data_IF_260109666459
#
_entry.id   IF_260109666459
#
_cell.length_a   1.000
_cell.length_b   1.000
_cell.length_c   1.000
_cell.angle_alpha   90.00
_cell.angle_beta   90.00
_cell.angle_gamma   90.00
#
_symmetry.space_group_name_H-M   'P 1'
#
loop_
_entity.id
_entity.type
_entity.pdbx_description
1 polymer ?
#
# COMPACT_ATOMS: atom_id res chain seq x y z
N UNK A 1 -2.63 25.01 42.26
CA UNK A 1 -4.02 24.22 41.67
C UNK A 1 -3.84 23.22 41.48
N UNK A 2 -3.23 22.54 41.39
CA UNK A 2 -3.15 20.73 41.61
C UNK A 2 -3.28 20.21 43.07
N UNK A 3 -2.04 20.91 43.74
CA UNK A 3 -2.66 20.77 45.46
C UNK A 3 -4.44 20.75 45.90
N UNK A 4 -4.53 21.64 45.26
CA UNK A 4 -6.35 22.18 45.80
C UNK A 4 -6.75 20.81 45.59
N UNK A 5 -6.70 20.10 44.56
CA UNK A 5 -7.35 18.83 44.03
C UNK A 5 -7.68 17.54 44.54
N UNK A 6 -6.05 17.71 44.89
CA UNK A 6 -5.64 16.65 45.71
C UNK A 6 -5.96 16.45 47.32
N UNK A 7 -5.92 17.35 47.32
CA UNK A 7 -6.94 17.56 48.82
C UNK A 7 -8.51 17.22 48.81
N UNK A 8 -9.02 17.20 47.93
CA UNK A 8 -10.94 17.07 47.82
C UNK A 8 -10.96 15.56 47.49
N UNK A 9 -9.56 15.30 46.23
CA UNK A 9 -9.71 13.30 45.97
C UNK A 9 -9.39 12.75 47.72
N UNK A 10 -9.09 12.95 48.35
CA UNK A 10 -7.78 12.20 49.88
C UNK A 10 -9.54 12.79 50.93
N UNK A 11 -10.16 13.18 50.56
CA UNK A 11 -11.43 13.66 51.80
C UNK A 11 -12.39 12.56 51.11
N UNK A 12 -13.00 12.35 49.84
CA UNK A 12 -13.74 11.15 49.19
C UNK A 12 -13.47 9.75 49.80
N UNK A 13 -12.15 9.19 49.78
CA UNK A 13 -11.48 8.31 49.88
C UNK A 13 -12.12 7.63 51.27
N UNK A 14 -12.02 8.47 52.41
CA UNK A 14 -12.19 8.63 53.64
C UNK A 14 -13.81 8.05 53.96
N UNK A 15 -14.79 8.46 53.49
CA UNK A 15 -15.74 7.94 53.22
C UNK A 15 -16.59 6.92 53.13
N UNK A 16 -15.47 5.96 52.31
CA UNK A 16 -15.98 4.75 51.46
C UNK A 16 -16.06 3.37 52.66
N UNK A 17 -16.96 2.75 52.86
CA UNK A 17 -17.30 1.88 53.41
C UNK A 17 -16.43 -0.05 52.76
N UNK A 18 -15.37 0.56 52.25
CA UNK A 18 -14.41 -0.48 51.76
C UNK A 18 -13.56 -1.42 52.31
N UNK A 19 -13.46 -2.81 52.27
CA UNK A 19 -11.95 -3.80 53.38
C UNK A 19 -10.76 -2.84 52.59
N UNK A 20 -10.15 -3.37 53.74
CA UNK A 20 -8.93 -2.67 53.77
C UNK A 20 -7.80 -2.82 52.45
N UNK A 21 -8.15 -4.26 51.98
CA UNK A 21 -7.43 -5.01 50.69
C UNK A 21 -7.63 -4.11 49.95
N UNK A 22 -9.12 -3.88 49.59
CA UNK A 22 -9.44 -3.19 48.14
C UNK A 22 -9.05 -1.54 48.70
N UNK A 23 -9.20 -1.27 49.69
CA UNK A 23 -8.54 0.52 50.15
C UNK A 23 -6.91 0.75 48.93
N UNK A 24 -6.31 -0.51 49.37
CA UNK A 24 -4.80 -0.35 48.76
C UNK A 24 -4.47 -0.37 47.79
N UNK A 25 -5.41 -0.86 46.77
CA UNK A 25 -5.28 -1.23 45.18
C UNK A 25 -6.32 -0.20 44.60
N UNK A 26 -7.19 0.31 45.36
CA UNK A 26 -7.73 1.79 44.88
C UNK A 26 -6.94 2.87 44.86
N UNK A 27 -5.71 2.96 45.94
CA UNK A 27 -5.07 3.58 46.04
C UNK A 27 -3.89 3.42 45.08
N UNK A 28 -3.28 2.70 44.68
CA UNK A 28 -2.47 2.66 43.51
C UNK A 28 -2.77 2.82 42.51
N UNK A 29 -4.18 2.69 42.10
CA UNK A 29 -4.34 2.86 40.32
C UNK A 29 -4.76 4.48 40.51
N UNK A 30 -5.15 5.41 41.62
CA UNK A 30 -5.16 6.89 41.64
C UNK A 30 -4.09 7.12 41.60
N UNK A 31 -2.58 6.54 41.90
CA UNK A 31 -1.43 6.88 41.96
C UNK A 31 -0.61 6.81 40.66
N UNK A 32 -1.36 5.49 39.64
CA UNK A 32 -0.74 5.07 38.36
C UNK A 32 -1.19 5.98 37.19
N UNK A 33 -2.82 6.59 37.76
CA UNK A 33 -3.38 7.05 36.60
C UNK A 33 -2.67 9.00 36.79
N UNK A 34 -2.16 9.25 38.26
CA UNK A 34 -1.80 10.48 38.62
C UNK A 34 -0.15 10.23 38.18
N UNK A 35 0.24 9.45 37.82
CA UNK A 35 2.22 9.54 36.90
C UNK A 35 1.74 9.47 35.51
N UNK A 36 0.61 9.24 35.05
CA UNK A 36 0.58 9.13 33.58
C UNK A 36 0.16 10.52 33.10
N UNK A 37 -0.57 11.55 33.73
CA UNK A 37 -1.16 12.89 33.53
C UNK A 37 0.00 13.44 34.31
N UNK A 38 1.42 13.16 34.95
CA UNK A 38 2.34 14.29 34.87
C UNK A 38 3.24 14.13 33.64
N UNK A 39 3.26 12.99 32.79
CA UNK A 39 4.48 12.70 31.82
C UNK A 39 3.95 13.57 30.78
N UNK A 40 2.64 14.08 30.94
CA UNK A 40 2.17 14.93 29.30
C UNK A 40 2.58 16.46 29.88
N UNK A 41 3.61 16.82 30.18
CA UNK A 41 3.96 18.16 30.08
C UNK A 41 4.74 18.60 29.04
N UNK A 42 4.02 18.71 27.97
CA UNK A 42 4.19 19.49 26.89
C UNK A 42 6.02 20.14 27.15
N UNK A 43 7.11 19.68 27.02
CA UNK A 43 8.29 20.77 26.07
C UNK A 43 7.24 22.04 25.27
N UNK A 44 7.09 23.11 25.38
CA UNK A 44 6.76 24.42 24.21
C UNK A 44 7.51 24.16 23.79
N UNK A 45 7.78 23.67 22.57
CA UNK A 45 8.68 24.08 21.65
C UNK A 45 7.81 25.46 20.99
N UNK A 46 8.72 26.44 20.76
CA UNK A 46 8.45 27.31 20.05
C UNK A 46 8.45 26.94 18.51
N UNK A 47 7.03 26.75 18.45
CA UNK A 47 6.91 26.33 16.89
C UNK A 47 6.87 27.83 16.32
N UNK A 48 7.62 28.56 15.77
CA UNK A 48 7.85 29.44 14.54
C UNK A 48 6.96 29.12 13.47
N UNK A 49 6.21 29.15 13.25
CA UNK A 49 4.71 28.99 12.67
C UNK A 49 5.58 29.94 11.19
N UNK A 50 6.04 29.04 10.35
CA UNK A 50 6.48 29.40 8.73
C UNK A 50 4.58 29.36 7.63
N UNK A 51 4.37 30.54 7.61
CA UNK A 51 3.43 30.49 6.74
C UNK A 51 4.00 29.88 5.32
N UNK A 52 3.25 28.56 5.36
CA UNK A 52 3.78 27.37 4.00
C UNK A 52 2.69 27.78 3.48
N UNK A 53 1.56 28.45 3.31
CA UNK A 53 0.32 28.66 2.40
C UNK A 53 0.60 28.75 0.46
N UNK A 54 2.01 28.49 0.34
CA UNK A 54 2.55 29.25 -1.03
C UNK A 54 3.26 28.37 -1.61
N UNK A 55 4.04 27.49 -1.28
CA UNK A 55 5.18 26.60 -1.59
C UNK A 55 5.41 25.65 -2.03
N UNK A 56 4.44 24.68 -1.60
CA UNK A 56 4.84 23.28 -1.67
C UNK A 56 4.22 22.45 -3.05
N UNK A 57 3.66 23.30 -3.85
CA UNK A 57 3.33 22.08 -4.93
C UNK A 57 4.23 22.36 -6.48
N UNK A 58 5.01 23.40 -6.13
CA UNK A 58 6.34 23.31 -7.06
C UNK A 58 7.44 22.53 -6.88
N UNK A 59 7.46 21.77 -5.16
CA UNK A 59 8.63 21.44 -5.34
C UNK A 59 8.51 19.62 -5.63
N UNK A 60 7.63 19.59 -5.32
CA UNK A 60 7.01 17.63 -5.50
C UNK A 60 7.26 17.64 -7.41
N UNK A 61 6.65 18.65 -7.81
CA UNK A 61 7.18 18.59 -9.65
C UNK A 61 8.82 18.67 -9.43
N UNK A 62 9.46 19.36 -8.91
CA UNK A 62 10.81 19.59 -8.82
C UNK A 62 11.69 18.59 -8.83
N UNK A 63 11.20 17.75 -7.90
CA UNK A 63 11.87 16.60 -8.07
C UNK A 63 11.74 15.49 -8.68
N UNK A 64 10.48 15.54 -9.82
CA UNK A 64 10.21 14.55 -10.73
C UNK A 64 10.83 15.07 -12.29
N UNK A 65 11.50 16.10 -12.35
CA UNK A 65 12.03 16.27 -13.64
C UNK A 65 13.14 15.65 -14.07
N UNK A 66 13.76 15.04 -13.87
CA UNK A 66 15.06 14.09 -14.24
C UNK A 66 14.96 14.39 -16.02
N UNK A 67 14.21 14.99 -16.87
CA UNK A 67 14.14 14.53 -17.89
C UNK A 67 15.15 15.38 -19.31
N UNK A 68 16.43 15.53 -18.45
CA UNK A 68 17.47 16.21 -19.28
C UNK A 68 18.53 15.92 -19.78
N UNK A 69 18.50 14.35 -19.55
CA UNK A 69 19.77 13.79 -20.22
C UNK A 69 19.73 13.20 -21.14
N UNK A 70 20.16 14.62 -22.68
CA UNK A 70 20.17 14.66 -23.73
C UNK A 70 21.23 13.77 -24.50
N UNK A 71 21.49 12.31 -24.10
CA UNK A 71 22.03 11.44 -25.19
C UNK A 71 21.72 11.35 -26.57
N UNK A 72 22.67 12.73 -27.14
CA UNK A 72 22.93 12.60 -28.60
C UNK A 72 23.66 11.52 -29.07
N UNK A 73 22.78 10.17 -29.46
CA UNK A 73 23.32 9.21 -30.37
C UNK A 73 22.96 9.90 -31.63
N UNK A 74 24.00 10.23 -32.51
CA UNK A 74 24.44 10.16 -33.94
C UNK A 74 23.65 8.98 -34.69
N UNK A 75 22.71 9.46 -36.01
CA UNK A 75 22.49 8.65 -36.90
C UNK A 75 22.79 7.89 -37.58
N UNK A 76 23.03 6.78 -38.04
CA UNK A 76 23.39 6.25 -38.73
C UNK A 76 22.76 4.96 -39.90
N UNK A 77 21.63 6.03 -40.51
CA UNK A 77 20.93 5.01 -41.68
C UNK A 77 21.81 4.13 -42.64
N UNK A 78 21.48 3.11 -42.28
CA UNK A 78 21.43 2.13 -44.02
C UNK A 78 20.01 1.59 -43.80
N UNK A 79 20.30 1.56 -45.35
CA UNK A 79 18.68 1.00 -46.26
C UNK A 79 18.56 -0.85 -46.12
N UNK A 80 17.50 -0.95 -46.40
CA UNK A 80 16.66 -2.18 -47.52
C UNK A 80 16.52 -3.13 -46.22
N UNK A 81 15.27 -3.56 -46.43
CA UNK A 81 14.68 -4.77 -47.42
C UNK A 81 13.45 -4.76 -46.91
N UNK A 82 12.65 -4.81 -48.69
CA UNK A 82 10.84 -5.54 -48.19
C UNK A 82 10.83 -7.25 -48.30
N UNK A 83 9.60 -7.73 -47.73
CA UNK A 83 9.23 -8.97 -48.20
C UNK A 83 8.88 -9.51 -46.61
N UNK A 84 7.85 -9.65 -46.18
CA UNK A 84 6.39 -10.17 -46.69
C UNK A 84 5.29 -10.19 -45.88
N UNK A 85 4.45 -10.08 -46.14
CA UNK A 85 3.00 -10.36 -45.83
C UNK A 85 2.30 -12.04 -45.45
N UNK A 86 2.55 -12.26 -44.30
CA UNK A 86 1.70 -13.22 -43.89
C UNK A 86 2.06 -13.50 -41.98
N UNK A 87 1.31 -12.40 -41.44
CA UNK A 87 1.08 -12.30 -40.08
C UNK A 87 -0.34 -12.20 -39.49
N UNK A 88 -1.51 -13.46 -39.68
CA UNK A 88 -2.72 -13.46 -39.43
C UNK A 88 -2.85 -14.87 -38.96
N UNK A 89 -2.59 -15.32 -37.61
CA UNK A 89 -3.40 -15.71 -36.64
C UNK A 89 -2.39 -16.94 -35.05
N UNK A 90 -2.38 -15.53 -34.79
CA UNK A 90 -0.70 -16.26 -33.34
C UNK A 90 -1.85 -15.53 -32.26
N UNK A 91 -3.09 -14.72 -32.66
CA UNK A 91 -3.27 -14.31 -31.44
C UNK A 91 -4.36 -14.83 -30.15
N UNK A 92 -3.89 -16.59 -29.56
CA UNK A 92 -4.79 -17.54 -29.08
C UNK A 92 -4.11 -18.23 -27.89
N UNK A 93 -2.56 -17.59 -28.29
CA UNK A 93 -2.11 -19.31 -27.44
C UNK A 93 -1.04 -18.19 -26.46
N UNK A 94 -1.04 -17.10 -25.74
CA UNK A 94 -0.49 -17.18 -24.68
C UNK A 94 -1.13 -16.83 -23.17
N UNK A 95 -2.04 -18.14 -23.22
CA UNK A 95 -3.00 -18.42 -22.27
C UNK A 95 -2.38 -19.50 -20.84
N UNK A 96 -0.99 -19.95 -21.68
CA UNK A 96 -1.21 -20.94 -20.71
C UNK A 96 0.26 -21.33 -19.71
N UNK A 97 0.83 -19.91 -19.69
CA UNK A 97 1.93 -19.33 -18.66
C UNK A 97 1.87 -19.55 -17.18
N UNK A 98 0.53 -19.13 -17.00
CA UNK A 98 0.20 -19.44 -15.83
C UNK A 98 -0.48 -21.31 -15.56
N UNK A 99 -0.06 -21.39 -14.31
CA UNK A 99 -0.98 -22.78 -14.15
C UNK A 99 -1.89 -22.99 -14.05
N UNK A 100 -3.10 -24.42 -13.64
CA UNK A 100 -4.21 -24.28 -13.64
C UNK A 100 -4.38 -23.69 -12.23
N UNK A 101 -5.40 -22.34 -12.74
CA UNK A 101 -6.02 -21.59 -11.56
C UNK A 101 -6.78 -22.67 -10.61
N UNK A 102 -5.78 -23.17 -9.47
CA UNK A 102 -6.48 -24.18 -8.68
C UNK A 102 -7.55 -23.28 -7.13
N UNK A 103 -8.45 -23.25 -7.53
CA UNK A 103 -9.51 -23.32 -6.57
C UNK A 103 -9.08 -23.68 -4.78
N UNK A 104 -9.26 -23.21 -4.03
CA UNK A 104 -9.43 -24.10 -2.67
C UNK A 104 -8.00 -23.68 -1.92
N UNK A 105 -7.83 -22.39 -2.15
CA UNK A 105 -6.33 -21.75 -1.16
C UNK A 105 -6.91 -21.12 -0.26
N UNK A 106 -7.71 -20.41 -0.69
CA UNK A 106 -8.77 -19.26 -0.11
C UNK A 106 -8.26 -18.08 -0.40
N UNK A 107 -7.80 -17.38 -1.22
CA UNK A 107 -7.47 -16.52 -1.74
C UNK A 107 -7.80 -16.44 -3.25
N UNK A 108 -8.66 -15.36 -3.50
CA UNK A 108 -9.32 -14.55 -4.71
C UNK A 108 -8.21 -14.29 -5.53
N UNK A 109 -7.27 -14.97 -6.64
CA UNK A 109 -6.40 -15.52 -6.83
C UNK A 109 -6.32 -14.46 -8.73
N UNK A 110 -5.39 -14.00 -9.26
CA UNK A 110 -5.39 -13.16 -10.55
C UNK A 110 -6.28 -14.32 -11.72
N UNK A 111 -7.41 -13.73 -12.27
CA UNK A 111 -8.29 -15.13 -13.26
C UNK A 111 -9.42 -15.65 -12.64
N UNK A 112 -9.13 -15.53 -11.44
CA UNK A 112 -10.27 -16.21 -10.21
C UNK A 112 -11.61 -15.06 -10.68
N UNK A 113 -12.42 -15.82 -10.09
CA UNK A 113 -14.07 -15.04 -10.01
C UNK A 113 -15.19 -15.97 -9.53
N UNK A 114 -16.20 -15.42 -9.11
CA UNK A 114 -17.44 -15.91 -8.30
C UNK A 114 -17.82 -16.96 -9.30
N UNK A 115 -18.01 -16.65 -10.60
CA UNK A 115 -18.36 -18.43 -11.27
C UNK A 115 -17.18 -19.00 -11.70
N UNK A 116 -15.65 -19.25 -11.59
CA UNK A 116 -14.87 -20.05 -11.66
C UNK A 116 -14.40 -20.66 -10.61
N UNK A 117 -14.55 -19.66 -9.20
CA UNK A 117 -13.74 -20.16 -8.23
C UNK A 117 -14.87 -19.43 -6.66
N UNK A 118 -15.55 -20.05 -6.86
CA UNK A 118 -16.59 -19.18 -5.69
C UNK A 118 -15.97 -19.32 -4.31
N UNK A 119 -15.64 -20.87 -3.91
CA UNK A 119 -14.49 -21.21 -2.41
C UNK A 119 -13.88 -20.01 -1.77
N UNK A 120 -13.39 -19.81 -3.29
CA UNK A 120 -11.93 -18.67 -2.73
C UNK A 120 -12.59 -16.80 -2.33
N UNK A 121 -13.56 -16.97 -4.14
CA UNK A 121 -13.67 -15.25 -3.71
C UNK A 121 -15.17 -14.59 -3.82
N UNK A 122 -15.86 -16.11 -2.76
CA UNK A 122 -17.50 -15.37 -2.03
C UNK A 122 -16.99 -14.37 -0.75
N UNK A 123 -15.80 -14.42 -0.04
CA UNK A 123 -15.22 -13.39 0.99
C UNK A 123 -15.16 -12.64 0.66
N UNK A 124 -14.92 -11.57 -1.18
CA UNK A 124 -14.96 -10.37 -1.14
C UNK A 124 -15.67 -9.46 -0.54
N UNK A 125 -17.18 -9.89 -0.52
CA UNK A 125 -18.59 -9.31 -0.44
C UNK A 125 -18.21 -8.14 0.87
N UNK A 126 -17.58 -8.28 1.53
CA UNK A 126 -17.36 -7.24 2.62
C UNK A 126 -16.20 -6.10 2.73
N UNK A 127 -14.98 -6.00 1.76
CA UNK A 127 -14.00 -4.92 1.60
C UNK A 127 -14.06 -4.99 -0.12
N UNK A 128 -14.11 -3.34 -0.32
CA UNK A 128 -13.87 -3.24 -1.90
C UNK A 128 -12.54 -1.95 -1.66
N UNK A 129 -11.71 -2.08 -2.84
CA UNK A 129 -10.96 -1.20 -2.88
C UNK A 129 -11.26 0.35 -2.34
N UNK A 130 -12.84 0.52 -3.21
CA UNK A 130 -13.41 1.93 -2.49
C UNK A 130 -13.24 2.27 -1.24
N UNK A 131 -13.34 1.06 -0.34
CA UNK A 131 -13.25 1.77 1.19
C UNK A 131 -12.32 1.22 1.80
N UNK A 132 -11.33 1.81 0.85
CA UNK A 132 -9.55 1.94 1.05
C UNK A 132 -9.66 3.37 1.90
N UNK A 133 -8.55 3.75 2.84
CA UNK A 133 -8.15 2.88 3.69
C UNK A 133 -8.79 2.06 4.83
N UNK A 134 -10.25 2.15 4.94
CA UNK A 134 -11.00 2.11 6.38
C UNK A 134 -10.98 0.57 6.72
N UNK A 135 -10.61 -0.54 6.19
CA UNK A 135 -9.72 -1.61 6.21
C UNK A 135 -9.14 -2.02 6.93
N UNK A 136 -8.56 -1.29 6.93
CA UNK A 136 -6.67 -1.55 6.73
C UNK A 136 -6.49 -1.42 8.44
N UNK A 137 -6.10 -2.26 9.29
CA UNK A 137 -5.37 -1.81 11.03
C UNK A 137 -4.14 -2.22 10.90
N UNK A 138 -2.93 -1.32 11.42
CA UNK A 138 -1.45 -1.70 12.00
C UNK A 138 -1.24 -2.46 10.32
N UNK A 139 -0.90 -2.10 9.43
CA UNK A 139 -0.60 -2.21 7.99
C UNK A 139 1.00 -2.35 7.69
N UNK A 140 1.58 -3.04 7.14
CA UNK A 140 2.67 -3.66 6.80
C UNK A 140 2.80 -3.43 5.40
N UNK A 141 3.80 -2.49 4.88
CA UNK A 141 4.17 -1.81 3.52
C UNK A 141 5.52 -2.98 3.09
N UNK A 142 5.49 -3.48 2.15
CA UNK A 142 6.52 -4.71 1.70
C UNK A 142 6.71 -4.43 0.80
N UNK A 143 7.96 -3.74 0.84
CA UNK A 143 8.68 -3.64 -0.23
C UNK A 143 10.02 -5.01 -0.59
N UNK A 144 10.24 -5.60 -2.10
CA UNK A 144 11.01 -6.09 -2.50
C UNK A 144 12.62 -6.53 -1.76
N UNK A 145 13.54 -7.15 -1.47
CA UNK A 145 14.68 -6.81 -1.10
C UNK A 145 15.28 -6.86 -2.31
N UNK A 146 15.05 -6.73 -3.32
CA UNK A 146 15.40 -5.94 -4.75
C UNK A 146 14.66 -5.07 -5.06
N UNK A 147 13.57 -4.58 -4.76
CA UNK A 147 13.10 -2.80 -5.01
C UNK A 147 14.15 -2.02 -5.37
N UNK A 148 13.49 -1.57 -6.38
CA UNK A 148 14.07 -0.23 -6.88
C UNK A 148 14.12 0.91 -5.55
N UNK A 149 14.79 2.28 -6.02
CA UNK A 149 14.81 2.82 -4.73
C UNK A 149 13.22 4.13 -5.10
N UNK A 150 12.49 3.90 -6.76
CA UNK A 150 10.93 3.96 -6.83
C UNK A 150 10.24 3.06 -5.95
N UNK A 151 10.35 2.03 -5.78
CA UNK A 151 9.20 1.11 -4.99
C UNK A 151 9.32 1.65 -3.47
N UNK A 152 10.58 1.82 -2.89
CA UNK A 152 10.80 2.50 -1.57
C UNK A 152 10.14 3.74 -1.11
N UNK A 153 10.35 4.66 -2.33
CA UNK A 153 9.55 5.98 -2.31
C UNK A 153 8.24 5.56 -2.66
N UNK A 154 7.56 4.81 -3.17
CA UNK A 154 6.16 4.55 -3.32
C UNK A 154 5.42 3.94 -1.94
N UNK A 155 6.40 3.14 -1.29
CA UNK A 155 6.21 2.64 0.36
C UNK A 155 5.81 4.03 1.26
N UNK A 156 7.02 4.75 1.00
CA UNK A 156 6.95 6.04 1.86
C UNK A 156 5.60 6.78 1.76
N UNK A 157 5.34 7.35 -0.04
CA UNK A 157 4.01 8.12 -0.08
C UNK A 157 3.19 7.08 0.77
N UNK A 158 2.74 6.19 0.49
CA UNK A 158 1.44 5.00 0.75
C UNK A 158 1.72 5.18 2.49
N UNK A 159 2.52 5.43 3.32
CA UNK A 159 3.23 5.22 4.32
C UNK A 159 2.05 6.49 5.16
N UNK A 160 2.90 7.69 4.35
CA UNK A 160 2.35 8.82 5.11
C UNK A 160 0.97 9.53 4.88
N UNK A 161 0.23 8.65 3.71
CA UNK A 161 -1.19 8.92 3.38
C UNK A 161 -2.01 8.09 4.70
N UNK A 162 -1.36 6.80 5.24
CA UNK A 162 -1.95 5.66 5.72
C UNK A 162 -2.25 6.64 7.23
N UNK A 163 -1.04 6.91 7.75
CA UNK A 163 -0.50 7.67 8.94
C UNK A 163 -1.34 9.43 9.03
N UNK A 164 -2.10 9.69 7.65
CA UNK A 164 -2.80 10.69 7.87
C UNK A 164 -4.03 10.45 8.28
N UNK A 165 -4.24 9.44 7.82
CA UNK A 165 -5.90 8.93 8.25
C UNK A 165 -5.74 7.73 9.48
N UNK A 166 -4.91 8.37 10.19
CA UNK A 166 -4.59 7.93 11.71
C UNK A 166 -4.59 5.99 11.54
N UNK A 167 -3.81 5.07 10.30
CA UNK A 167 -3.64 3.90 10.12
C UNK A 167 -2.29 4.05 10.84
N UNK A 168 -2.03 3.07 11.58
CA UNK A 168 -0.50 3.06 11.96
C UNK A 168 0.27 2.20 10.61
N UNK A 169 1.55 2.23 10.58
CA UNK A 169 2.17 1.72 8.46
C UNK A 169 3.63 1.68 9.48
N UNK A 170 4.06 0.51 8.99
CA UNK A 170 5.34 -0.23 9.06
C UNK A 170 6.02 -0.09 8.04
N UNK A 171 6.84 0.24 6.98
CA UNK A 171 7.85 -0.46 6.35
C UNK A 171 8.75 -1.46 6.43
N UNK A 172 8.58 -2.94 5.61
CA UNK A 172 9.88 -3.75 5.90
C UNK A 172 10.10 -4.50 4.85
N UNK A 173 10.78 -5.00 4.90
CA UNK A 173 11.34 -6.01 3.64
C UNK A 173 10.55 -7.02 3.49
N UNK A 174 10.10 -8.05 2.33
CA UNK A 174 9.90 -8.78 2.03
C UNK A 174 10.55 -10.03 3.02
N UNK A 175 11.75 -9.88 2.71
CA UNK A 175 12.90 -11.13 3.89
C UNK A 175 12.41 -11.25 5.40
N UNK A 176 11.70 -10.00 5.57
CA UNK A 176 11.75 -9.70 7.21
C UNK A 176 10.01 -9.57 7.32
N UNK A 177 9.11 -10.38 6.17
CA UNK A 177 7.99 -11.31 6.54
C UNK A 177 7.73 -12.41 6.45
N UNK A 178 7.04 -12.46 8.12
CA UNK A 178 7.41 -14.18 8.12
C UNK A 178 5.94 -14.59 8.08
N UNK A 179 5.02 -14.16 7.79
CA UNK A 179 3.53 -14.92 7.41
C UNK A 179 2.61 -14.06 6.92
N UNK A 180 2.15 -14.04 5.28
CA UNK A 180 0.98 -13.12 4.89
C UNK A 180 0.35 -13.30 5.54
N UNK A 181 -0.55 -14.55 6.67
CA UNK A 181 -1.83 -14.23 6.41
C UNK A 181 -2.20 -13.89 7.94
N UNK A 182 -1.65 -13.25 8.56
CA UNK A 182 -1.40 -12.51 10.25
C UNK A 182 -1.60 -11.27 9.83
N UNK A 183 -1.31 -10.57 8.73
CA UNK A 183 -1.59 -8.65 9.18
C UNK A 183 -2.04 -8.21 8.10
N UNK A 184 -2.38 -7.51 7.71
CA UNK A 184 -2.65 -6.43 6.45
C UNK A 184 -1.58 -5.85 5.75
N UNK A 185 -1.54 -6.26 4.59
CA UNK A 185 -0.35 -5.99 3.73
C UNK A 185 -0.49 -4.80 2.80
N UNK A 186 0.46 -4.24 2.34
CA UNK A 186 0.45 -3.83 1.27
C UNK A 186 1.80 -4.61 0.13
N UNK A 187 1.50 -5.11 -0.65
CA UNK A 187 2.90 -5.63 -1.35
C UNK A 187 3.09 -4.87 -2.31
N UNK A 188 3.95 -4.09 -2.35
CA UNK A 188 5.21 -3.12 -3.67
C UNK A 188 6.04 -3.76 -4.43
N UNK A 189 5.56 -3.26 -5.68
CA UNK A 189 6.55 -4.17 -6.63
C UNK A 189 6.23 -5.20 -7.09
N UNK A 190 6.92 -6.34 -8.40
CA UNK A 190 6.36 -7.51 -8.98
C UNK A 190 6.74 -8.44 -8.63
N UNK A 191 6.68 -9.46 -8.80
CA UNK A 191 7.11 -10.66 -7.98
C UNK A 191 9.06 -11.54 -8.13
N UNK A 192 9.36 -10.37 -9.25
CA UNK A 192 10.94 -10.73 -9.67
C UNK A 192 11.87 -9.73 -8.46
N UNK A 193 11.30 -8.73 -7.70
CA UNK A 193 12.15 -8.38 -6.84
C UNK A 193 11.14 -8.17 -5.57
N UNK A 194 10.00 -8.92 -5.33
CA UNK A 194 9.61 -8.57 -4.61
C UNK A 194 9.10 -9.98 -4.04
N UNK A 195 9.70 -10.93 -3.43
CA UNK A 195 10.03 -12.60 -3.12
C UNK A 195 8.09 -12.55 -2.56
N UNK A 196 7.55 -11.83 -1.47
CA UNK A 196 6.45 -11.90 -1.13
C UNK A 196 5.13 -11.82 -2.12
N UNK A 197 5.62 -11.04 -2.81
CA UNK A 197 4.16 -11.34 -3.92
C UNK A 197 4.69 -12.14 -4.55
N UNK A 198 5.83 -12.77 -5.24
CA UNK A 198 6.03 -14.43 -6.15
C UNK A 198 5.25 -15.50 -4.76
N UNK A 199 5.72 -15.30 -3.45
CA UNK A 199 4.79 -16.63 -2.69
C UNK A 199 3.26 -16.33 -2.68
N UNK A 200 2.89 -15.13 -2.62
CA UNK A 200 1.65 -14.99 -2.53
C UNK A 200 0.76 -15.65 -3.43
N UNK A 201 1.37 -15.38 -5.17
CA UNK A 201 1.33 -15.61 -6.11
C UNK A 201 1.00 -17.02 -6.77
N UNK A 202 1.61 -18.17 -6.19
CA UNK A 202 2.39 -18.76 -6.62
C UNK A 202 3.09 -18.79 -7.81
N UNK A 203 3.93 -17.99 -8.00
CA UNK A 203 4.51 -17.84 -8.86
C UNK A 203 6.55 -18.56 -8.71
N UNK A 204 6.62 -19.22 -9.23
CA UNK A 204 8.16 -19.62 -9.61
C UNK A 204 8.73 -18.40 -9.61
N UNK A 205 10.27 -18.21 -8.85
CA UNK A 205 11.39 -17.16 -9.05
C UNK A 205 11.98 -17.56 -10.61
N UNK A 206 11.89 -18.99 -10.99
CA UNK A 206 12.64 -18.79 -12.57
C UNK A 206 11.95 -18.40 -13.61
N UNK A 207 10.26 -18.41 -13.42
CA UNK A 207 9.08 -17.65 -14.00
C UNK A 207 8.77 -17.02 -13.84
N UNK A 208 9.43 -15.56 -13.52
CA UNK A 208 9.45 -14.12 -13.32
C UNK A 208 8.81 -13.39 -14.30
N UNK A 209 7.68 -13.65 -14.75
CA UNK A 209 6.85 -12.77 -15.96
C UNK A 209 5.92 -12.05 -15.02
N UNK A 210 6.36 -10.77 -15.96
CA UNK A 210 5.22 -9.78 -15.35
C UNK A 210 3.83 -10.02 -14.99
N UNK A 211 3.17 -10.20 -14.22
CA UNK A 211 1.60 -9.97 -13.70
C UNK A 211 1.22 -8.91 -15.11
N UNK A 212 1.66 -8.11 -14.67
CA UNK A 212 1.48 -7.03 -16.19
C UNK A 212 2.62 -6.49 -17.27
N UNK A 213 2.13 -7.82 -18.70
CA UNK A 213 2.58 -7.63 -19.40
C UNK A 213 2.81 -6.89 -20.41
N UNK A 214 1.86 -5.35 -20.48
CA UNK A 214 1.88 -4.52 -21.49
C UNK A 214 2.29 -3.15 -20.39
N UNK A 215 3.03 -2.77 -21.63
CA UNK A 215 4.00 -1.27 -21.28
C UNK A 215 2.73 0.15 -21.14
N UNK A 216 3.33 0.58 -19.52
CA UNK A 216 2.15 1.64 -19.64
C UNK A 216 1.34 1.30 -18.55
N UNK A 217 1.21 -0.09 -18.23
CA UNK A 217 0.06 -0.96 -17.45
C UNK A 217 0.71 -1.33 -15.89
N UNK A 218 -0.20 -0.60 -14.63
CA UNK A 218 -0.52 -1.39 -13.74
C UNK A 218 -1.79 -1.94 -13.29
N UNK A 219 -1.64 -2.76 -12.32
CA UNK A 219 -2.79 -3.53 -11.08
C UNK A 219 -2.01 -3.12 -10.20
N UNK A 220 -3.60 -2.32 -9.18
CA UNK A 220 -3.94 -2.55 -8.55
C UNK A 220 -5.12 -3.50 -7.54
N UNK A 221 -4.26 -4.46 -6.70
CA UNK A 221 -5.50 -5.75 -6.45
C UNK A 221 -5.98 -5.87 -5.04
N UNK A 222 -6.85 -5.61 -4.16
CA UNK A 222 -7.47 -6.24 -3.09
C UNK A 222 -7.53 -7.84 -3.06
N UNK A 223 -6.83 -8.31 -2.23
CA UNK A 223 -6.75 -9.83 -1.77
C UNK A 223 -7.29 -9.75 -0.15
N UNK A 224 -8.46 -10.65 -0.24
CA UNK A 224 -8.71 -10.91 1.22
C UNK A 224 -8.77 -12.19 1.73
N UNK A 225 -8.04 -12.29 2.78
CA UNK A 225 -7.46 -13.80 3.46
C UNK A 225 -8.05 -13.75 5.16
N UNK A 226 -9.40 -14.37 4.98
CA UNK A 226 -9.54 -14.60 6.58
C UNK A 226 -10.17 -12.98 6.60
N UNK A 227 -9.61 -12.57 7.40
CA UNK A 227 -9.85 -11.42 8.45
C UNK A 227 -8.54 -10.24 8.24
N UNK A 228 -7.71 -10.72 6.91
CA UNK A 228 -6.69 -9.55 6.86
C UNK A 228 -7.14 -9.19 5.36
N UNK A 229 -6.69 -7.57 5.10
CA UNK A 229 -6.93 -7.17 4.05
C UNK A 229 -5.19 -7.31 3.29
N UNK A 230 -5.04 -7.35 2.05
CA UNK A 230 -3.46 -7.49 1.06
C UNK A 230 -3.70 -6.64 -0.32
N UNK A 231 -3.02 -5.46 -0.40
CA UNK A 231 -3.10 -4.90 -1.63
C UNK A 231 -1.86 -4.98 -2.01
N UNK A 232 -2.17 -5.36 -3.68
CA UNK A 232 -1.34 -6.02 -4.32
C UNK A 232 -1.01 -4.43 -5.26
N UNK A 233 0.30 -4.00 -5.37
CA UNK A 233 0.65 -2.98 -6.05
C UNK A 233 1.95 -3.19 -7.18
N UNK A 234 1.29 -3.55 -8.59
CA UNK A 234 2.09 -3.79 -9.40
C UNK A 234 2.50 -2.57 -11.21
N UNK A 235 3.11 -2.69 -11.22
CA UNK A 235 3.30 -1.99 -12.56
C UNK A 235 4.08 -2.80 -13.43
N UNK A 236 4.47 -2.52 -15.12
CA UNK A 236 5.06 -3.25 -16.03
C UNK A 236 6.49 -2.94 -15.46
N UNK A 237 6.68 -1.28 -15.11
CA UNK A 237 8.19 -1.11 -14.75
C UNK A 237 7.90 -0.16 -13.24
N UNK A 238 8.50 0.11 -12.75
CA UNK A 238 8.94 1.13 -11.48
C UNK A 238 8.02 2.21 -11.51
N UNK A 239 8.06 2.80 -12.71
CA UNK A 239 7.62 4.51 -12.87
C UNK A 239 5.92 4.15 -12.91
N UNK A 240 5.14 2.92 -13.46
CA UNK A 240 4.04 2.59 -13.70
C UNK A 240 3.23 1.91 -11.95
N UNK A 241 4.52 1.40 -11.73
CA UNK A 241 3.89 0.92 -9.92
C UNK A 241 3.65 2.48 -9.03
N UNK A 242 4.40 3.24 -9.31
CA UNK A 242 4.31 4.39 -8.79
C UNK A 242 3.09 5.41 -8.78
N UNK A 243 2.86 5.07 -10.71
CA UNK A 243 1.58 5.76 -10.65
C UNK A 243 0.44 5.35 -10.29
N UNK A 244 0.36 3.86 -10.72
CA UNK A 244 -0.24 2.95 -9.70
C UNK A 244 -0.47 3.67 -8.10
N UNK A 245 0.47 3.41 -7.54
CA UNK A 245 0.13 3.87 -5.87
C UNK A 245 -0.54 5.02 -5.57
N UNK A 246 -0.23 5.93 -6.31
CA UNK A 246 -0.69 7.89 -6.64
C UNK A 246 -2.33 7.75 -6.93
N UNK A 247 -2.90 6.57 -7.68
CA UNK A 247 -3.99 6.44 -7.46
C UNK A 247 -4.43 5.81 -5.75
N UNK A 248 -4.40 5.33 -5.08
CA UNK A 248 -4.37 4.58 -4.04
C UNK A 248 -4.84 5.83 -3.26
N UNK A 249 -3.27 6.68 -3.10
CA UNK A 249 -3.16 7.96 -2.03
C UNK A 249 -4.26 9.08 -2.37
N UNK A 250 -4.86 9.43 -3.52
CA UNK A 250 -5.44 10.52 -3.65
C UNK A 250 -7.37 10.16 -4.18
N UNK A 251 -7.80 10.61 -2.90
CA UNK A 251 -9.77 10.55 -3.18
C UNK A 251 -9.89 10.40 -4.31
N UNK A 252 -9.84 11.27 -5.42
CA UNK A 252 -10.34 11.60 -6.65
C UNK A 252 -10.42 10.76 -7.42
N UNK A 253 -9.54 9.66 -7.58
CA UNK A 253 -9.58 8.36 -7.95
C UNK A 253 -11.02 7.58 -7.06
N UNK A 254 -12.05 7.26 -7.82
CA UNK A 254 -13.50 5.91 -8.14
C UNK A 254 -13.16 4.88 -8.10
N UNK A 255 -11.80 4.12 -6.96
CA UNK A 255 -11.32 3.03 -7.23
C UNK A 255 -12.34 2.17 -6.48
N UNK A 256 -12.62 0.72 -7.27
CA UNK A 256 -14.08 0.24 -7.02
C UNK A 256 -13.54 -1.33 -7.34
N UNK A 257 -14.44 -2.38 -6.69
CA UNK A 257 -14.07 -3.60 -6.80
C UNK A 257 -12.90 -4.38 -5.77
N UNK A 258 -12.50 -5.38 -6.22
CA UNK A 258 -11.25 -5.71 -5.71
C UNK A 258 -10.03 -5.92 -6.50
N UNK A 259 -10.21 -5.26 -8.05
CA UNK A 259 -9.38 -4.73 -8.51
C UNK A 259 -9.61 -3.94 -9.79
N UNK A 260 -8.74 -2.77 -10.20
CA UNK A 260 -8.39 -2.12 -10.84
C UNK A 260 -7.16 -1.94 -11.75
N UNK A 261 -7.42 -1.84 -13.44
CA UNK A 261 -6.12 -2.18 -14.03
C UNK A 261 -6.33 -1.09 -14.54
N UNK A 262 -4.59 -0.50 -14.30
CA UNK A 262 -4.28 0.96 -14.88
C UNK A 262 -4.01 1.46 -16.09
N UNK A 263 -4.68 1.87 -17.07
CA UNK A 263 -3.42 2.29 -18.30
C UNK A 263 -3.51 3.69 -18.32
N UNK A 264 -1.75 3.98 -18.54
CA UNK A 264 -0.78 5.14 -18.01
C UNK A 264 -0.39 5.87 -18.88
N UNK A 265 -1.52 6.57 -19.82
CA UNK A 265 -1.40 7.20 -21.48
C UNK A 265 -0.46 8.46 -20.94
N UNK A 266 0.62 8.07 -21.43
CA UNK A 266 2.00 9.14 -21.38
C UNK A 266 1.62 10.10 -22.76
N UNK A 267 1.03 11.44 -22.72
CA UNK A 267 1.23 12.22 -23.60
C UNK A 267 1.48 13.25 -24.08
N UNK A 268 3.14 13.06 -23.51
CA UNK A 268 4.56 13.66 -23.49
C UNK A 268 4.28 15.29 -22.69
N UNK A 269 2.78 15.42 -22.41
CA UNK A 269 2.79 16.27 -21.20
C UNK A 269 2.39 15.42 -20.19
N UNK A 270 2.51 15.84 -18.34
CA UNK A 270 2.07 15.63 -17.18
C UNK A 270 0.95 14.98 -17.16
N UNK A 271 -0.14 14.77 -17.70
CA UNK A 271 -1.90 14.43 -18.15
C UNK A 271 -1.63 12.66 -18.09
N UNK A 272 -1.37 12.05 -16.74
CA UNK A 272 -2.26 10.63 -16.60
C UNK A 272 -3.65 10.39 -17.37
N UNK A 273 -4.21 10.01 -18.24
CA UNK A 273 -5.24 9.80 -18.56
C UNK A 273 -5.48 8.32 -18.47
N UNK A 274 -6.72 7.84 -17.13
CA UNK A 274 -7.37 6.93 -17.30
C UNK A 274 -8.52 6.46 -17.84
N UNK A 275 -8.51 5.44 -18.18
CA UNK A 275 -9.16 4.40 -18.83
C UNK A 275 -9.90 3.55 -18.47
N UNK A 276 -11.13 3.71 -17.33
CA UNK A 276 -11.64 1.89 -17.21
C UNK A 276 -11.57 0.81 -17.70
N UNK A 277 -11.71 -0.19 -18.43
CA UNK A 277 -11.89 -1.35 -19.15
C UNK A 277 -13.14 -1.54 -18.73
#
# INVERSE_FOLDING_TARGET
MILFHISKLLNISSNLKIDMKNKMFVLFIIILLLFTVVSCKESEVDVKTYDTTQETDDYFNSVLDDSNINDNMDENADDNNAADEEEKNEKEAESTKYGPTECGDNICQFYETNSNCSEDCDKLEDATLADYPEFLNDVKLVVGDYATSTDVITATVISTYLVANDIDAETILASELENFYNDDLILIGSPCINQATAELLHYDEDTCGDIVSEQNNAVIKLLVFDNNEIILITGYNEGDTRDASAMLTDESYNLNGAEEWVNLVSDGDINIYYSKN
#
